data_IF_010361130331
#
_entry.id   IF_010361130331
#
_cell.length_a   1.000
_cell.length_b   1.000
_cell.length_c   1.000
_cell.angle_alpha   90.00
_cell.angle_beta   90.00
_cell.angle_gamma   90.00
#
_symmetry.space_group_name_H-M   'P 1'
#
loop_
_entity.id
_entity.type
_entity.pdbx_description
1 polymer ?
#
# COMPACT_ATOMS: atom_id res chain seq x y z
N UNK A 1 52.44 -10.82 50.94
CA UNK A 1 50.93 -10.06 51.13
C UNK A 1 50.71 -10.12 49.50
N UNK A 2 50.02 -10.69 48.91
CA UNK A 2 49.74 -10.38 47.26
C UNK A 2 48.11 -9.96 47.15
N UNK A 3 48.18 -8.71 46.22
CA UNK A 3 47.13 -8.26 46.58
C UNK A 3 45.96 -8.54 45.16
N UNK A 4 45.28 -9.52 44.71
CA UNK A 4 44.62 -9.26 43.61
C UNK A 4 43.23 -8.38 43.41
N UNK A 5 44.18 -8.15 41.92
CA UNK A 5 42.57 -6.75 41.73
C UNK A 5 42.14 -7.52 40.25
N UNK A 6 40.61 -7.24 41.08
CA UNK A 6 39.19 -6.94 40.51
C UNK A 6 38.59 -6.83 39.88
N UNK A 7 39.31 -6.82 38.56
CA UNK A 7 38.65 -5.86 36.92
C UNK A 7 37.50 -6.10 36.55
N UNK A 8 35.92 -5.55 36.95
CA UNK A 8 34.58 -5.75 36.68
C UNK A 8 34.43 -5.14 35.03
N UNK A 9 34.02 -6.30 34.63
CA UNK A 9 33.41 -5.69 33.01
C UNK A 9 32.41 -5.61 33.25
N UNK A 10 31.78 -4.35 33.01
CA UNK A 10 30.78 -3.57 32.47
C UNK A 10 29.98 -3.77 31.68
N UNK A 11 29.02 -4.45 31.30
CA UNK A 11 28.66 -5.08 29.90
C UNK A 11 27.54 -3.84 30.29
N UNK A 12 28.03 -2.61 29.11
CA UNK A 12 26.81 -1.99 28.62
C UNK A 12 26.03 -2.91 27.68
N UNK A 13 25.00 -2.98 28.01
CA UNK A 13 23.46 -3.27 27.15
C UNK A 13 23.19 -1.84 26.23
N UNK A 14 22.77 -2.33 25.08
CA UNK A 14 22.77 -1.14 24.20
C UNK A 14 21.08 -1.26 24.21
N UNK A 15 21.13 0.50 24.30
CA UNK A 15 19.67 1.25 24.69
C UNK A 15 18.97 1.03 23.13
N UNK A 16 17.64 -0.13 23.00
CA UNK A 16 17.12 0.18 22.10
C UNK A 16 16.02 1.71 22.52
N UNK A 17 16.24 2.53 21.55
CA UNK A 17 15.55 3.56 21.25
C UNK A 17 14.39 3.29 20.75
N UNK A 18 13.25 3.17 21.77
CA UNK A 18 11.81 3.39 21.51
C UNK A 18 11.70 4.54 20.72
N UNK A 19 11.14 4.95 19.83
CA UNK A 19 10.89 6.14 18.99
C UNK A 19 9.62 6.80 19.89
N UNK A 20 9.68 7.90 19.60
CA UNK A 20 8.60 8.89 20.31
C UNK A 20 7.65 8.79 19.62
N UNK A 21 6.50 8.42 20.28
CA UNK A 21 5.13 8.43 19.72
C UNK A 21 4.99 9.38 19.03
N UNK A 22 5.37 10.81 19.74
CA UNK A 22 5.09 11.94 19.14
C UNK A 22 5.63 12.75 17.84
N UNK A 23 6.74 11.78 16.94
CA UNK A 23 7.36 11.70 16.41
C UNK A 23 6.87 11.53 14.95
N UNK A 24 7.22 12.88 13.73
CA UNK A 24 6.68 12.31 12.38
C UNK A 24 7.79 11.30 12.02
N UNK A 25 7.09 10.34 11.10
CA UNK A 25 8.31 9.08 10.12
C UNK A 25 8.72 9.93 9.34
N UNK A 26 10.02 9.56 9.11
CA UNK A 26 10.90 10.51 8.28
C UNK A 26 11.04 9.89 7.04
N UNK A 27 11.04 10.10 5.67
CA UNK A 27 11.23 9.24 4.40
C UNK A 27 12.40 8.27 4.37
N UNK A 28 13.24 8.70 5.27
CA UNK A 28 13.94 7.38 5.51
C UNK A 28 13.64 6.07 5.76
N UNK A 29 12.31 6.10 6.65
CA UNK A 29 11.77 4.79 7.42
C UNK A 29 10.71 4.25 6.19
N UNK A 30 10.49 4.75 5.12
CA UNK A 30 9.45 4.00 4.31
C UNK A 30 9.88 2.70 3.95
N UNK A 31 10.82 2.30 3.51
CA UNK A 31 10.95 0.96 3.11
C UNK A 31 10.74 -0.06 4.20
N UNK A 32 10.45 0.31 5.08
CA UNK A 32 10.34 -0.76 6.85
C UNK A 32 9.14 -1.08 6.58
N UNK A 33 7.89 0.53 5.92
CA UNK A 33 6.72 0.23 6.00
C UNK A 33 6.43 -0.65 4.53
N UNK A 34 6.83 -1.26 4.27
CA UNK A 34 6.56 -1.75 2.95
C UNK A 34 6.61 -3.47 3.43
N UNK A 35 5.48 -3.87 3.05
CA UNK A 35 5.39 -5.61 3.11
C UNK A 35 6.54 -6.51 2.31
N UNK A 36 7.12 -7.62 3.32
CA UNK A 36 8.07 -8.68 2.26
C UNK A 36 7.19 -9.14 1.37
N UNK A 37 7.92 -9.65 0.05
CA UNK A 37 7.14 -10.95 -0.48
C UNK A 37 6.59 -11.97 0.25
N UNK A 38 7.78 -12.50 1.36
CA UNK A 38 7.08 -13.85 1.74
C UNK A 38 6.01 -13.28 3.00
N UNK A 39 5.44 -11.83 3.56
CA UNK A 39 4.27 -11.66 4.02
C UNK A 39 2.89 -11.87 3.27
N UNK A 40 3.51 -10.91 1.52
CA UNK A 40 2.25 -10.99 0.59
C UNK A 40 2.21 -12.94 0.04
N UNK A 41 2.97 -13.26 -0.26
CA UNK A 41 2.88 -14.37 -0.30
C UNK A 41 1.81 -15.88 0.73
N UNK A 42 2.14 -15.07 2.08
CA UNK A 42 1.43 -15.89 3.03
C UNK A 42 0.12 -15.50 2.74
N UNK A 43 -0.43 -13.97 2.77
CA UNK A 43 -1.89 -14.04 3.15
C UNK A 43 -2.45 -14.26 1.51
N UNK A 44 -1.83 -13.92 0.62
CA UNK A 44 -2.61 -14.44 -1.14
C UNK A 44 -2.27 -15.94 -1.16
N UNK A 45 -1.76 -16.77 -0.11
CA UNK A 45 -1.78 -18.46 -0.48
C UNK A 45 -1.02 -18.92 -1.42
N UNK A 46 -0.02 -17.84 -2.43
CA UNK A 46 0.33 -17.97 -3.96
C UNK A 46 1.58 -18.04 -3.69
N UNK A 47 2.46 -18.51 -4.49
CA UNK A 47 3.95 -17.80 -4.86
C UNK A 47 3.62 -16.93 -5.46
N UNK A 48 4.68 -15.07 -5.02
CA UNK A 48 4.10 -13.99 -6.13
C UNK A 48 6.40 -14.30 -6.40
N UNK A 49 6.63 -14.72 -7.15
CA UNK A 49 8.38 -14.21 -7.75
C UNK A 49 8.35 -13.34 -8.25
N UNK A 50 7.90 -12.18 -8.85
CA UNK A 50 7.82 -11.14 -9.58
C UNK A 50 7.83 -9.78 -9.00
N UNK A 51 8.74 -9.06 -8.93
CA UNK A 51 8.58 -7.92 -7.57
C UNK A 51 9.43 -6.91 -8.40
N UNK A 52 8.80 -5.51 -8.97
CA UNK A 52 9.05 -4.61 -8.92
C UNK A 52 8.56 -3.24 -8.16
N UNK A 53 9.75 -2.91 -8.06
CA UNK A 53 9.88 -1.77 -6.78
C UNK A 53 10.21 -0.48 -7.38
N UNK A 54 9.70 0.43 -7.13
CA UNK A 54 10.09 2.21 -7.77
C UNK A 54 10.11 3.50 -6.74
N UNK A 55 10.46 4.33 -6.65
CA UNK A 55 10.77 5.65 -5.77
C UNK A 55 9.34 6.14 -6.47
N UNK A 56 8.42 6.34 -6.60
CA UNK A 56 7.08 6.93 -6.56
C UNK A 56 6.23 6.17 -6.75
N UNK A 57 4.66 6.58 -7.04
CA UNK A 57 3.41 6.07 -7.04
C UNK A 57 3.21 5.26 -8.59
N UNK A 58 2.12 4.61 -8.74
CA UNK A 58 2.72 3.28 -10.06
C UNK A 58 1.47 4.51 -11.01
N UNK A 59 1.54 4.77 -12.63
CA UNK A 59 1.07 5.28 -13.55
C UNK A 59 -0.03 4.43 -13.85
N UNK A 60 -1.28 5.48 -13.91
CA UNK A 60 -2.62 4.90 -14.40
C UNK A 60 -3.42 5.61 -15.68
N UNK A 61 -3.61 5.00 -16.28
CA UNK A 61 -3.89 6.25 -17.73
C UNK A 61 -6.20 5.16 -17.58
N UNK A 62 -6.76 6.26 -17.82
CA UNK A 62 -8.32 6.31 -17.64
C UNK A 62 -8.83 7.19 -18.29
N UNK A 63 -10.37 6.74 -19.10
CA UNK A 63 -11.03 8.03 -19.25
C UNK A 63 -11.85 8.48 -18.19
N UNK A 64 -11.84 8.03 -16.95
CA UNK A 64 -11.90 9.04 -15.91
C UNK A 64 -11.08 8.97 -14.85
N UNK A 65 -10.17 10.07 -14.88
CA UNK A 65 -9.10 10.16 -14.31
C UNK A 65 -9.39 10.96 -12.87
N UNK A 66 -10.45 11.45 -12.46
CA UNK A 66 -11.17 11.60 -11.19
C UNK A 66 -11.04 10.17 -10.64
N UNK A 67 -11.41 9.31 -10.85
CA UNK A 67 -11.61 7.51 -10.40
C UNK A 67 -10.49 6.84 -11.03
N UNK A 68 -9.26 7.34 -10.80
CA UNK A 68 -8.57 6.53 -11.51
C UNK A 68 -7.29 5.94 -10.00
N UNK A 69 -7.53 6.89 -8.44
CA UNK A 69 -6.77 6.47 -7.11
C UNK A 69 -8.33 5.40 -6.88
N UNK A 70 -9.32 5.02 -7.28
CA UNK A 70 -10.06 4.20 -7.05
C UNK A 70 -9.57 2.68 -7.29
N UNK A 71 -8.95 2.46 -8.17
CA UNK A 71 -8.40 1.57 -8.78
C UNK A 71 -7.17 1.00 -8.66
N UNK A 72 -6.16 2.26 -8.55
CA UNK A 72 -4.92 1.83 -7.87
C UNK A 72 -4.22 3.33 -7.35
N UNK A 73 -3.36 3.09 -6.49
CA UNK A 73 -2.59 4.11 -5.92
C UNK A 73 -1.69 5.03 -7.37
N UNK A 74 -2.51 5.94 -7.89
CA UNK A 74 -1.94 6.68 -8.99
C UNK A 74 -1.26 8.26 -8.60
N UNK A 75 0.02 8.01 -10.00
CA UNK A 75 0.75 9.62 -9.23
C UNK A 75 -0.29 11.04 -9.43
N UNK A 76 -1.61 10.37 -10.44
CA UNK A 76 -2.48 11.78 -10.29
C UNK A 76 -3.03 12.10 -9.03
N UNK A 77 -3.42 11.08 -7.88
CA UNK A 77 -3.99 11.41 -6.89
C UNK A 77 -2.69 12.44 -5.96
N UNK A 78 -1.71 11.38 -5.80
CA UNK A 78 -0.49 11.88 -5.20
C UNK A 78 0.05 13.54 -5.66
N UNK A 79 0.15 13.47 -6.73
CA UNK A 79 1.16 15.09 -7.55
C UNK A 79 -0.53 15.93 -6.56
N UNK A 80 -1.03 15.70 -6.21
CA UNK A 80 -2.34 16.64 -5.94
C UNK A 80 -1.96 17.24 -4.35
N UNK A 81 -1.09 16.18 -3.67
CA UNK A 81 -0.96 16.42 -2.24
C UNK A 81 0.62 16.83 -2.02
N UNK A 82 0.75 17.40 -0.69
CA UNK A 82 2.58 17.46 -0.91
C UNK A 82 2.99 16.44 -0.05
N UNK A 83 3.35 15.28 -0.51
CA UNK A 83 4.10 14.45 0.12
C UNK A 83 5.26 14.63 0.06
N UNK A 84 6.46 14.04 0.79
CA UNK A 84 7.73 14.62 1.06
C UNK A 84 8.49 13.20 0.54
N UNK A 85 7.87 12.07 0.23
CA UNK A 85 8.47 10.56 -0.32
C UNK A 85 7.14 9.69 -0.67
N UNK A 86 7.46 8.92 -1.90
CA UNK A 86 6.64 7.82 -2.08
C UNK A 86 7.33 6.81 -2.44
N UNK A 87 7.15 5.70 -2.03
CA UNK A 87 7.45 4.21 -2.83
C UNK A 87 6.61 3.59 -3.11
N UNK A 88 6.59 2.74 -3.82
CA UNK A 88 5.77 1.75 -4.47
C UNK A 88 6.37 0.37 -5.00
N UNK A 89 5.80 -0.67 -4.26
CA UNK A 89 6.14 -2.37 -5.11
C UNK A 89 4.97 -2.95 -5.39
N UNK A 90 4.79 -3.35 -6.68
CA UNK A 90 4.02 -4.74 -7.20
C UNK A 90 4.23 -5.83 -6.98
N UNK A 91 3.82 -7.21 -6.63
CA UNK A 91 4.32 -8.40 -6.71
C UNK A 91 3.20 -9.49 -7.21
N UNK A 92 3.93 -10.19 -8.36
CA UNK A 92 2.50 -10.89 -9.02
C UNK A 92 3.22 -12.36 -9.32
N UNK A 93 2.26 -13.25 -9.65
CA UNK A 93 2.60 -14.66 -10.08
C UNK A 93 3.28 -14.34 -11.56
N UNK A 94 3.68 -15.30 -12.16
CA UNK A 94 4.21 -15.89 -13.36
C UNK A 94 4.12 -17.06 -14.25
N UNK A 95 3.44 -17.23 -15.28
CA UNK A 95 3.47 -16.48 -15.81
C UNK A 95 1.49 -16.11 -16.27
N UNK A 96 1.17 -16.70 -15.28
CA UNK A 96 -0.22 -16.43 -15.10
C UNK A 96 -1.29 -15.04 -15.26
N UNK A 97 -0.27 -13.95 -14.14
CA UNK A 97 -1.44 -13.07 -13.92
C UNK A 97 -2.48 -12.90 -13.38
N UNK A 98 -2.64 -14.37 -12.25
CA UNK A 98 -4.05 -14.60 -11.41
C UNK A 98 -4.05 -13.72 -10.27
N UNK A 99 -2.63 -13.48 -10.17
CA UNK A 99 -2.52 -12.53 -8.85
C UNK A 99 -1.70 -11.46 -8.57
N UNK A 100 -2.31 -10.35 -8.52
CA UNK A 100 -1.27 -9.34 -8.70
C UNK A 100 -1.56 -8.43 -6.89
N UNK A 101 -0.42 -7.96 -6.37
CA UNK A 101 -0.57 -7.16 -4.69
C UNK A 101 0.48 -6.17 -4.97
N UNK A 102 -0.29 -5.00 -5.21
CA UNK A 102 0.35 -3.61 -4.97
C UNK A 102 0.52 -2.89 -4.15
N UNK A 103 1.57 -2.50 -3.20
CA UNK A 103 1.68 -1.40 -2.30
C UNK A 103 1.94 0.23 -2.61
N UNK A 104 1.61 1.28 -2.46
CA UNK A 104 2.18 2.21 -2.06
C UNK A 104 2.39 3.01 -0.85
N UNK A 105 3.45 3.79 -0.09
CA UNK A 105 3.46 4.08 1.13
C UNK A 105 3.83 5.92 0.47
N UNK A 106 3.51 6.49 1.38
CA UNK A 106 3.47 8.37 1.30
C UNK A 106 4.15 8.59 2.43
N UNK A 107 4.85 9.39 2.37
CA UNK A 107 5.14 9.78 3.48
C UNK A 107 4.87 11.55 4.01
N UNK A 108 4.18 12.21 4.33
CA UNK A 108 3.67 13.55 4.59
C UNK A 108 4.60 14.34 5.77
N UNK A 109 4.50 15.39 5.58
CA UNK A 109 5.10 16.61 6.55
C UNK A 109 4.22 16.63 8.06
N UNK A 110 3.04 16.23 8.01
CA UNK A 110 2.19 16.08 9.24
C UNK A 110 1.13 15.38 8.93
N UNK A 111 0.71 14.86 10.34
CA UNK A 111 -0.62 13.68 10.35
C UNK A 111 -1.54 14.95 9.73
N UNK A 112 -2.07 15.67 9.70
CA UNK A 112 -3.37 16.36 9.38
C UNK A 112 -3.01 16.20 8.12
N UNK A 113 -1.95 16.10 7.03
CA UNK A 113 -1.81 16.58 5.67
C UNK A 113 -1.98 14.79 5.37
N UNK A 114 -1.59 14.23 5.67
CA UNK A 114 -1.73 12.67 5.58
C UNK A 114 -3.37 12.17 5.50
N UNK A 115 -4.21 12.46 6.69
CA UNK A 115 -5.77 12.60 6.72
C UNK A 115 -6.11 13.36 5.82
N UNK A 116 -6.20 14.35 5.48
CA UNK A 116 -6.60 15.26 4.39
C UNK A 116 -6.06 14.91 3.33
N UNK A 117 -5.46 14.16 2.98
CA UNK A 117 -4.79 13.62 1.58
C UNK A 117 -6.14 12.13 1.32
N UNK A 118 -6.38 11.21 3.03
CA UNK A 118 -7.68 10.50 3.06
C UNK A 118 -8.99 11.17 2.61
N UNK A 119 -9.52 12.12 3.08
CA UNK A 119 -11.00 12.30 3.50
C UNK A 119 -10.70 13.02 2.17
N UNK A 120 -9.81 13.70 1.25
CA UNK A 120 -10.08 13.64 -0.25
C UNK A 120 -10.29 12.77 -1.34
N UNK A 121 -9.44 11.81 -0.96
CA UNK A 121 -9.40 10.67 -1.93
C UNK A 121 -11.25 9.74 -1.32
N UNK A 122 -11.37 9.58 0.08
CA UNK A 122 -12.71 9.43 0.08
C UNK A 122 -14.05 9.97 -0.12
N UNK A 123 -13.92 11.76 -0.58
CA UNK A 123 -14.81 12.37 -1.22
C UNK A 123 -15.08 11.87 -2.90
N UNK A 124 -13.75 11.76 -3.55
CA UNK A 124 -13.25 11.59 -4.87
C UNK A 124 -14.08 9.96 -4.97
N UNK A 125 -13.39 8.94 -4.39
CA UNK A 125 -14.17 7.82 -4.52
C UNK A 125 -15.33 7.31 -4.31
N UNK A 126 -16.03 8.07 -3.52
CA UNK A 126 -17.47 8.66 -3.85
C UNK A 126 -18.37 8.64 -5.09
N UNK A 127 -17.71 9.33 -5.55
CA UNK A 127 -18.23 9.72 -6.78
C UNK A 127 -18.04 8.71 -8.04
N UNK A 128 -16.76 7.64 -7.89
CA UNK A 128 -17.15 6.88 -8.58
C UNK A 128 -17.77 5.89 -8.31
N UNK A 129 -18.71 5.48 -7.36
CA UNK A 129 -19.29 4.39 -6.52
C UNK A 129 -19.94 4.13 -8.18
N UNK A 130 -20.86 3.04 -8.14
CA UNK A 130 -21.52 2.05 -9.15
C UNK A 130 -21.20 2.56 -10.35
N UNK A 131 -19.88 3.23 -10.66
CA UNK A 131 -19.49 3.64 -11.74
C UNK A 131 -18.42 2.52 -13.05
N UNK A 132 -18.50 2.52 -14.30
CA UNK A 132 -17.80 1.62 -15.04
C UNK A 132 -16.73 2.29 -15.44
N UNK A 133 -15.29 2.14 -15.69
CA UNK A 133 -14.10 2.96 -15.35
C UNK A 133 -13.75 2.15 -16.16
N UNK A 134 -13.31 2.23 -17.64
CA UNK A 134 -12.08 1.68 -18.85
C UNK A 134 -10.91 2.43 -18.32
N UNK A 135 -9.55 1.44 -18.05
CA UNK A 135 -8.44 1.78 -17.55
C UNK A 135 -7.37 0.83 -18.24
N UNK A 136 -6.27 1.55 -18.60
CA UNK A 136 -4.82 1.58 -19.23
C UNK A 136 -3.94 1.21 -18.10
N UNK A 137 -3.67 -0.02 -18.09
CA UNK A 137 -2.00 -0.49 -17.09
C UNK A 137 -0.95 -0.54 -18.08
N UNK A 138 -0.07 -0.49 -17.78
CA UNK A 138 1.18 -0.57 -18.36
C UNK A 138 2.03 -1.45 -18.07
N UNK A 139 1.97 -3.04 -18.21
CA UNK A 139 2.49 -3.87 -17.65
C UNK A 139 4.42 -3.65 -17.34
N UNK A 140 4.78 -4.61 -16.26
CA UNK A 140 6.07 -4.72 -16.67
C UNK A 140 7.14 -5.44 -17.95
N UNK A 141 6.46 -5.68 -18.89
CA UNK A 141 6.86 -5.98 -20.37
C UNK A 141 7.01 -5.20 -21.05
N UNK A 142 5.71 -4.01 -20.47
CA UNK A 142 5.56 -2.91 -21.69
C UNK A 142 4.70 -2.96 -22.62
N UNK A 143 3.74 -4.74 -22.31
CA UNK A 143 1.97 -4.07 -22.88
C UNK A 143 1.43 -3.25 -22.22
N UNK A 144 0.42 -2.92 -23.02
CA UNK A 144 -0.90 -1.84 -22.49
C UNK A 144 -1.90 -3.08 -21.80
N UNK A 145 -2.30 -3.62 -21.01
CA UNK A 145 -3.90 -4.22 -20.26
C UNK A 145 -4.25 -3.17 -20.37
N UNK A 146 -5.51 -3.34 -21.26
CA UNK A 146 -6.98 -2.20 -21.19
C UNK A 146 -7.87 -3.37 -20.27
N UNK A 147 -8.35 -2.94 -19.46
CA UNK A 147 -9.90 -3.19 -19.01
C UNK A 147 -11.09 -2.45 -18.04
N UNK A 148 -12.26 -2.76 -18.22
CA UNK A 148 -13.19 -2.41 -17.80
C UNK A 148 -13.36 -2.54 -16.32
N UNK A 149 -13.71 -1.75 -15.60
CA UNK A 149 -13.71 -1.68 -14.31
C UNK A 149 -14.69 -1.26 -13.43
N UNK A 150 -15.79 -2.11 -13.32
CA UNK A 150 -17.08 -1.79 -11.85
C UNK A 150 -16.35 -1.71 -10.73
N UNK A 151 -16.65 -0.36 -10.23
CA UNK A 151 -16.77 -0.05 -8.67
C UNK A 151 -17.65 -0.24 -7.87
N UNK A 152 -17.82 -1.10 -7.19
CA UNK A 152 -18.44 -1.33 -6.12
C UNK A 152 -18.90 -0.82 -4.76
N UNK A 153 -19.01 -1.55 -3.92
CA UNK A 153 -19.33 -0.66 -2.49
C UNK A 153 -17.87 -0.34 -1.87
N UNK A 154 -18.04 1.08 -1.82
CA UNK A 154 -16.88 2.01 -0.83
C UNK A 154 -16.98 2.55 0.10
N UNK A 155 -16.04 2.00 0.96
CA UNK A 155 -16.54 1.93 2.31
C UNK A 155 -15.47 2.57 3.17
N UNK A 156 -16.03 3.57 4.22
CA UNK A 156 -14.94 4.26 5.55
C UNK A 156 -15.19 4.51 6.61
N UNK A 157 -14.29 3.07 7.01
CA UNK A 157 -14.10 3.51 9.00
C UNK A 157 -13.22 4.09 9.21
N UNK A 158 -13.40 4.73 10.22
CA UNK A 158 -12.33 5.70 10.88
C UNK A 158 -11.43 6.19 9.50
N UNK A 159 -10.52 5.85 9.52
CA UNK A 159 -8.87 6.39 9.00
C UNK A 159 -8.92 5.43 7.69
N UNK A 160 -9.60 4.45 7.64
CA UNK A 160 -9.44 2.92 6.64
C UNK A 160 -10.60 3.65 5.42
N UNK A 161 -10.09 4.04 4.09
CA UNK A 161 -11.27 3.73 2.97
C UNK A 161 -10.85 2.62 2.27
N UNK A 162 -11.58 1.63 2.18
CA UNK A 162 -11.64 0.77 1.19
C UNK A 162 -12.54 0.30 0.08
N UNK A 163 -12.60 -0.24 -1.15
CA UNK A 163 -13.40 -0.43 -1.88
C UNK A 163 -12.87 -1.51 -2.62
N UNK A 164 -13.91 -2.47 -3.04
CA UNK A 164 -13.99 -3.74 -4.13
C UNK A 164 -14.84 -3.01 -5.53
N UNK A 165 -14.29 -3.87 -6.36
CA UNK A 165 -14.37 -3.75 -8.33
C UNK A 165 -14.06 -5.07 -8.60
N UNK A 166 -14.77 -4.77 -9.49
CA UNK A 166 -14.57 -6.27 -10.64
C UNK A 166 -14.03 -5.67 -11.53
N UNK A 167 -13.41 -6.44 -12.77
CA UNK A 167 -12.64 -6.62 -13.32
C UNK A 167 -12.64 -7.24 -14.80
N UNK A 168 -12.56 -6.31 -15.96
CA UNK A 168 -13.40 -7.39 -17.19
C UNK A 168 -12.33 -7.37 -17.77
N UNK A 169 -11.58 -8.34 -17.47
CA UNK A 169 -10.35 -8.76 -18.55
C UNK A 169 -9.48 -9.69 -18.39
N UNK A 170 -8.66 -10.67 -19.38
CA UNK A 170 -8.83 -12.12 -18.43
C UNK A 170 -7.53 -12.21 -17.68
N UNK A 171 -6.85 -11.10 -17.37
CA UNK A 171 -5.86 -11.33 -16.20
C UNK A 171 -6.60 -11.61 -14.45
N UNK A 172 -7.36 -10.32 -14.40
CA UNK A 172 -8.28 -10.48 -13.11
C UNK A 172 -9.19 -10.30 -13.13
N UNK A 173 -10.10 -11.26 -12.17
CA UNK A 173 -11.83 -10.85 -11.71
C UNK A 173 -11.86 -9.76 -10.97
N UNK A 174 -11.58 -10.33 -9.87
CA UNK A 174 -11.53 -9.38 -8.44
C UNK A 174 -10.29 -8.59 -7.80
N UNK A 175 -10.60 -7.09 -7.15
CA UNK A 175 -9.83 -6.49 -6.92
C UNK A 175 -10.00 -6.00 -5.26
N UNK A 176 -9.39 -5.69 -4.51
CA UNK A 176 -9.85 -4.86 -3.09
C UNK A 176 -8.62 -3.96 -3.23
N UNK A 177 -9.10 -2.92 -2.76
CA UNK A 177 -8.44 -1.42 -2.51
C UNK A 177 -8.36 -0.83 -1.22
N UNK A 178 -7.58 -0.97 -0.60
CA UNK A 178 -7.44 -0.25 1.30
C UNK A 178 -6.32 0.71 0.88
N UNK A 179 -6.60 1.99 1.65
CA UNK A 179 -6.30 3.21 2.02
C UNK A 179 -6.09 3.37 3.39
N UNK A 180 -5.24 3.12 4.06
CA UNK A 180 -5.05 3.74 5.40
C UNK A 180 -4.15 5.21 5.32
N UNK A 181 -4.64 6.00 6.52
CA UNK A 181 -3.40 6.87 6.88
C UNK A 181 -3.58 6.84 8.20
N UNK A 182 -2.19 7.04 9.02
CA UNK A 182 -1.51 6.62 10.12
C UNK A 182 -0.27 7.79 10.69
N UNK A 183 -0.76 8.40 11.50
CA UNK A 183 0.10 9.91 11.45
C UNK A 183 0.53 10.48 10.35
N UNK A 184 1.70 10.47 9.95
CA UNK A 184 1.89 11.17 8.65
C UNK A 184 2.41 10.47 7.44
N UNK A 185 1.46 9.31 7.53
CA UNK A 185 1.78 8.24 6.62
C UNK A 185 0.77 8.01 5.82
N UNK A 186 0.57 7.82 4.58
CA UNK A 186 -0.83 7.07 4.19
C UNK A 186 -0.09 5.90 3.39
N UNK A 187 -0.78 4.54 3.42
CA UNK A 187 -0.33 3.27 3.13
C UNK A 187 -1.62 2.58 2.40
N UNK A 188 -1.50 2.48 0.99
CA UNK A 188 -2.28 2.46 0.04
C UNK A 188 -2.09 0.98 -0.40
N UNK A 189 -2.95 -0.17 -0.85
CA UNK A 189 -2.67 -1.55 -0.55
C UNK A 189 -3.80 -1.98 -1.92
N UNK A 190 -3.35 -2.91 -3.10
CA UNK A 190 -4.36 -3.08 -3.83
C UNK A 190 -3.81 -4.43 -4.12
N UNK A 191 -5.10 -6.03 -3.90
CA UNK A 191 -4.68 -7.17 -3.90
C UNK A 191 -5.80 -7.56 -5.22
N UNK A 192 -5.83 -8.12 -6.53
CA UNK A 192 -6.53 -8.98 -7.27
C UNK A 192 -6.53 -10.25 -7.23
N UNK A 193 -7.32 -10.80 -7.98
CA UNK A 193 -7.06 -12.31 -8.22
C UNK A 193 -8.35 -12.64 -8.90
N UNK A 194 -8.14 -13.69 -9.98
CA UNK A 194 -9.15 -14.46 -10.46
C UNK A 194 -9.97 -15.64 -9.97
N UNK A 195 -9.50 -16.14 -8.77
CA UNK A 195 -10.59 -17.23 -7.86
C UNK A 195 -11.01 -16.19 -6.44
N UNK A 196 -12.29 -16.06 -6.97
CA UNK A 196 -13.58 -16.27 -6.18
C UNK A 196 -13.55 -15.28 -5.02
N UNK A 197 -14.98 -14.70 -4.41
CA UNK A 197 -15.64 -13.48 -3.54
C UNK A 197 -14.66 -14.08 -2.40
N UNK A 198 -13.69 -14.98 -1.72
CA UNK A 198 -13.46 -14.91 -0.21
C UNK A 198 -12.09 -14.28 -0.47
N UNK A 199 -10.94 -13.53 -1.64
CA UNK A 199 -9.93 -13.04 -1.97
C UNK A 199 -10.44 -11.48 -1.21
N UNK A 200 -11.96 -11.27 -0.54
CA UNK A 200 -12.06 -9.64 0.08
C UNK A 200 -11.22 -9.32 1.17
N UNK A 201 -10.30 -9.63 1.85
CA UNK A 201 -9.85 -9.47 2.54
C UNK A 201 -8.41 -9.22 2.68
N UNK A 202 -8.01 -9.59 1.75
CA UNK A 202 -6.79 -9.98 1.53
C UNK A 202 -5.88 -8.49 1.82
N UNK A 203 -6.25 -7.43 1.08
CA UNK A 203 -5.84 -6.35 1.22
C UNK A 203 -5.90 -5.79 2.89
N UNK A 204 -6.96 -5.74 3.95
CA UNK A 204 -6.85 -5.37 4.41
C UNK A 204 -5.78 -6.54 5.56
N UNK A 205 -5.67 -7.97 5.57
CA UNK A 205 -4.97 -8.37 5.93
C UNK A 205 -3.28 -8.00 5.71
N UNK A 206 -3.00 -7.33 4.86
CA UNK A 206 -1.65 -7.07 4.75
C UNK A 206 -1.62 -5.83 5.18
N UNK A 207 -2.93 -4.69 5.42
CA UNK A 207 -3.11 -3.58 6.07
C UNK A 207 -2.40 -4.01 7.28
N UNK A 208 -3.19 -4.94 8.02
CA UNK A 208 -2.85 -5.30 9.78
C UNK A 208 -1.28 -5.86 9.95
N UNK A 209 -0.64 -5.94 9.18
CA UNK A 209 0.89 -6.79 9.23
C UNK A 209 1.33 -5.59 9.04
N UNK A 210 0.91 -4.37 7.65
CA UNK A 210 1.81 -3.24 8.24
C UNK A 210 1.63 -1.81 8.72
N UNK A 211 0.31 -1.71 8.97
CA UNK A 211 -0.51 -0.41 9.50
C UNK A 211 0.41 -0.23 11.10
N UNK A 212 0.80 -1.45 12.20
CA UNK A 212 1.33 -1.01 13.06
C UNK A 212 2.66 -0.76 12.80
N UNK A 213 3.38 -0.76 12.26
CA UNK A 213 5.12 -0.58 12.06
C UNK A 213 4.99 0.59 11.71
N UNK A 214 4.05 1.76 11.61
CA UNK A 214 3.70 3.35 11.12
C UNK A 214 4.41 3.71 12.57
N UNK A 215 3.97 3.16 14.17
CA UNK A 215 4.26 3.48 15.43
C UNK A 215 5.94 2.70 15.78
N UNK A 216 6.39 1.55 15.22
CA UNK A 216 7.44 0.99 15.40
C UNK A 216 8.95 2.18 14.49
N UNK A 217 8.48 2.90 13.76
CA UNK A 217 9.47 3.63 12.82
C UNK A 217 9.58 5.30 13.63
#
# INVERSE_FOLDING_TARGET
MMGALSVALGVLAPATATADPSSNVQPSAIDRLMFSQREAERVMGVGLPNVQRQSATFALDTDRPDCGSVVLASVSSYDRSPYMAAHSQALWDHPGWYTLVDQSVAVFSTDEEARGFTRSEADRWRTCENQTINVSELAVDGSVLQATVDVRDITQVDNVLAVSYARNDSAYAFCQHVLLSERNVAIDIRTCSTVSKSDGERAFELMKIVGPRVWEV
#
